data_IF_937806091884
#
_entry.id   IF_937806091884
#
_cell.length_a   1.000
_cell.length_b   1.000
_cell.length_c   1.000
_cell.angle_alpha   90.00
_cell.angle_beta   90.00
_cell.angle_gamma   90.00
#
_symmetry.space_group_name_H-M   'P 1'
#
loop_
_entity.id
_entity.type
_entity.pdbx_description
1 polymer ?
#
# COMPACT_ATOMS: atom_id res chain seq x y z
N UNK A 1 10.61 -1.16 12.27
CA UNK A 1 10.78 -0.14 10.71
C UNK A 1 12.36 0.60 10.86
N UNK A 2 12.90 0.97 9.57
CA UNK A 2 13.98 2.11 10.21
C UNK A 2 13.42 3.31 10.26
N UNK A 3 12.67 3.46 11.11
CA UNK A 3 11.59 4.74 11.36
C UNK A 3 12.24 6.19 10.88
N UNK A 4 13.44 6.46 11.47
CA UNK A 4 13.99 7.50 11.45
C UNK A 4 14.69 8.12 10.00
N UNK A 5 14.66 6.74 9.24
CA UNK A 5 14.81 7.64 7.58
C UNK A 5 13.44 7.14 6.72
N UNK A 6 12.53 6.75 7.49
CA UNK A 6 11.28 6.96 6.59
C UNK A 6 10.76 8.45 6.70
N UNK A 7 10.54 8.72 7.86
CA UNK A 7 10.61 10.33 8.51
C UNK A 7 11.16 11.08 7.60
N UNK A 8 12.31 10.98 7.21
CA UNK A 8 12.53 12.13 6.15
C UNK A 8 12.38 12.21 4.74
N UNK A 9 11.54 11.39 4.37
CA UNK A 9 10.58 11.36 3.10
C UNK A 9 9.87 12.64 2.68
N UNK A 10 10.15 13.49 2.23
CA UNK A 10 9.31 14.29 1.73
C UNK A 10 8.43 14.38 0.54
N UNK A 11 8.69 13.73 -0.53
CA UNK A 11 7.91 13.63 -1.15
C UNK A 11 6.14 12.62 -1.02
N UNK A 12 4.90 13.21 -1.61
CA UNK A 12 4.04 12.17 -1.50
C UNK A 12 4.23 10.92 -2.09
N UNK A 13 3.71 9.41 -0.33
CA UNK A 13 3.61 8.62 -0.98
C UNK A 13 2.65 7.82 -1.21
N UNK A 14 2.70 6.88 -2.58
CA UNK A 14 1.09 5.81 -2.37
C UNK A 14 1.47 4.63 -1.40
N UNK A 15 1.08 4.19 -0.61
CA UNK A 15 1.52 3.00 -0.20
C UNK A 15 0.73 2.16 -0.32
N UNK A 16 0.48 1.11 -1.14
CA UNK A 16 -0.53 0.23 -1.44
C UNK A 16 -0.61 -1.37 -1.29
N UNK A 17 -1.41 -2.35 -0.74
CA UNK A 17 -1.48 -3.71 -1.04
C UNK A 17 -2.68 -4.26 -1.19
N UNK A 18 -2.88 -5.48 -1.91
CA UNK A 18 -3.52 -6.21 -2.30
C UNK A 18 -4.59 -6.77 -1.01
N UNK A 19 -5.88 -6.66 -1.31
CA UNK A 19 -6.60 -7.35 -0.49
C UNK A 19 -6.10 -8.26 0.78
N UNK A 20 -6.87 -8.98 1.75
CA UNK A 20 -6.46 -10.28 2.62
C UNK A 20 -6.14 -11.16 2.07
N UNK A 21 -5.30 -11.81 2.69
CA UNK A 21 -4.15 -12.71 2.27
C UNK A 21 -5.31 -14.10 2.21
N UNK A 22 -5.56 -14.51 0.58
CA UNK A 22 -6.73 -15.50 0.36
C UNK A 22 -5.78 -17.06 -0.09
N UNK A 23 -4.52 -16.70 -0.29
CA UNK A 23 -3.84 -17.36 -1.38
C UNK A 23 -3.17 -19.07 -0.49
N UNK A 24 -3.34 -20.17 -1.00
CA UNK A 24 -3.16 -21.39 -0.18
C UNK A 24 -1.48 -21.24 0.05
N UNK A 25 -0.20 -20.53 -0.60
CA UNK A 25 1.01 -20.06 -0.52
C UNK A 25 1.50 -19.56 0.43
N UNK A 26 0.80 -18.76 0.89
CA UNK A 26 0.76 -17.94 2.04
C UNK A 26 -0.20 -17.72 3.46
N UNK A 27 -0.54 -19.33 3.66
CA UNK A 27 -1.06 -19.80 4.49
C UNK A 27 -0.66 -19.57 5.57
N UNK A 28 0.67 -19.75 5.91
CA UNK A 28 1.39 -19.80 7.37
C UNK A 28 1.85 -17.85 7.96
N UNK A 29 1.19 -17.11 6.95
CA UNK A 29 0.85 -15.69 6.99
C UNK A 29 -0.37 -15.09 8.01
N UNK A 30 -0.30 -14.35 8.96
CA UNK A 30 -1.90 -13.99 9.28
C UNK A 30 -2.53 -13.29 8.02
N UNK A 31 -3.69 -12.90 7.69
CA UNK A 31 -4.47 -12.58 6.81
C UNK A 31 -4.22 -11.17 6.26
N UNK A 32 -3.93 -10.50 7.51
CA UNK A 32 -3.56 -9.08 7.77
C UNK A 32 -2.08 -8.88 7.54
N UNK A 33 -1.28 -9.89 7.12
CA UNK A 33 0.34 -9.23 7.05
C UNK A 33 0.94 -8.01 6.82
N UNK A 34 0.16 -8.17 5.39
CA UNK A 34 0.55 -6.62 4.26
C UNK A 34 0.17 -5.12 4.94
N UNK A 35 -1.33 -5.70 5.49
CA UNK A 35 -2.07 -4.22 6.07
C UNK A 35 -1.57 -3.58 7.05
N UNK A 36 -1.33 -4.98 7.82
CA UNK A 36 -0.18 -4.26 9.16
C UNK A 36 1.08 -3.25 8.66
N UNK A 37 1.48 -4.13 7.99
CA UNK A 37 3.12 -3.66 7.29
C UNK A 37 2.98 -2.37 6.65
N UNK A 38 1.80 -1.94 6.06
CA UNK A 38 1.57 -0.94 5.32
C UNK A 38 1.35 0.16 5.94
N UNK A 39 0.08 -0.15 6.98
CA UNK A 39 -0.29 0.74 7.97
C UNK A 39 1.07 1.13 9.01
N UNK A 40 1.66 0.36 9.51
CA UNK A 40 2.95 1.06 10.25
C UNK A 40 3.85 1.30 9.05
N UNK A 41 4.28 1.46 8.02
CA UNK A 41 4.81 2.52 6.69
C UNK A 41 4.21 3.42 6.45
N UNK A 42 2.85 3.33 6.28
CA UNK A 42 1.97 4.77 6.47
C UNK A 42 2.05 5.82 7.83
N UNK A 43 2.41 5.24 8.69
CA UNK A 43 2.36 5.79 9.86
C UNK A 43 3.85 6.79 10.46
N UNK A 44 4.91 6.20 9.46
CA UNK A 44 6.04 6.14 9.90
C UNK A 44 6.67 7.73 8.64
N UNK A 45 5.68 7.73 7.32
CA UNK A 45 5.91 8.48 5.96
C UNK A 45 5.23 10.21 6.19
N UNK A 46 5.68 11.07 6.57
CA UNK A 46 4.90 12.46 6.94
C UNK A 46 3.78 12.94 6.00
N UNK A 47 3.90 12.03 4.46
CA UNK A 47 2.83 12.68 3.37
C UNK A 47 2.54 11.06 2.76
N UNK A 48 2.02 10.29 3.57
CA UNK A 48 1.31 8.89 3.00
C UNK A 48 0.10 9.19 2.27
N UNK A 49 -0.15 8.58 1.56
CA UNK A 49 -1.82 7.61 1.38
C UNK A 49 -1.62 6.60 1.43
N UNK A 50 -2.79 6.04 2.45
CA UNK A 50 -2.80 4.59 2.29
C UNK A 50 -4.18 3.99 1.43
N UNK A 51 -3.93 2.89 0.45
CA UNK A 51 -5.05 2.58 -0.35
C UNK A 51 -4.98 0.99 -0.42
N UNK A 52 -5.98 0.56 -0.13
CA UNK A 52 -6.01 -1.30 -0.23
C UNK A 52 -6.58 -1.77 -1.69
N UNK A 53 -6.00 -2.43 -2.44
CA UNK A 53 -6.63 -3.11 -3.61
C UNK A 53 -6.98 -4.42 -3.75
N UNK A 54 -8.57 -4.25 -3.49
CA UNK A 54 -9.21 -5.96 -3.85
C UNK A 54 -8.68 -6.40 -4.51
N UNK A 55 -8.57 -7.56 -4.62
CA UNK A 55 -8.32 -8.45 -5.66
C UNK A 55 -7.95 -10.13 -5.39
N UNK A 56 -7.71 -11.14 -6.16
CA UNK A 56 -7.34 -12.39 -5.91
C UNK A 56 -6.50 -12.73 -6.40
N UNK A 57 -5.88 -11.82 -7.23
CA UNK A 57 -4.43 -11.91 -7.84
C UNK A 57 -3.19 -11.39 -7.60
N UNK A 58 -2.22 -11.53 -7.67
CA UNK A 58 -0.82 -11.25 -8.00
C UNK A 58 -0.99 -9.99 -8.66
N UNK A 59 -1.29 -9.65 -9.78
CA UNK A 59 -1.38 -8.91 -10.76
C UNK A 59 -2.31 -8.11 -10.65
N UNK A 60 -2.84 -6.56 -10.14
CA UNK A 60 -3.64 -5.90 -9.76
C UNK A 60 -4.45 -5.77 -11.47
N UNK A 61 -5.76 -5.44 -11.03
CA UNK A 61 -6.83 -5.28 -12.53
C UNK A 61 -6.02 -3.51 -13.09
N UNK A 62 -5.66 -2.93 -13.78
CA UNK A 62 -5.43 -1.93 -14.54
C UNK A 62 -6.47 -1.04 -14.37
N UNK A 63 -7.97 -1.69 -14.44
CA UNK A 63 -8.82 -0.73 -14.27
C UNK A 63 -9.35 -0.20 -12.85
N UNK A 64 -8.37 -0.79 -11.72
CA UNK A 64 -8.78 -0.51 -10.64
C UNK A 64 -7.00 0.39 -10.22
N UNK A 65 -5.91 -0.37 -10.35
CA UNK A 65 -4.97 1.20 -10.09
C UNK A 65 -4.90 2.14 -10.70
N UNK A 66 -5.43 2.05 -12.12
CA UNK A 66 -5.01 3.19 -13.29
C UNK A 66 -5.79 4.55 -12.40
N UNK A 67 -7.06 4.37 -12.30
CA UNK A 67 -8.18 5.52 -11.56
C UNK A 67 -7.22 6.20 -10.10
N UNK A 68 -6.48 5.41 -9.64
CA UNK A 68 -6.04 5.54 -8.15
C UNK A 68 -4.41 6.30 -8.25
N UNK A 69 -3.75 5.60 -9.40
CA UNK A 69 -2.62 6.48 -10.15
C UNK A 69 -2.52 7.59 -10.67
N UNK A 70 -3.86 8.01 -11.14
CA UNK A 70 -4.06 9.05 -12.15
C UNK A 70 -4.52 9.90 -10.67
N UNK A 71 -5.22 9.68 -10.07
CA UNK A 71 -5.77 10.90 -8.80
C UNK A 71 -4.46 11.03 -8.01
N UNK A 72 -3.41 10.44 -7.69
CA UNK A 72 -2.45 10.49 -6.79
C UNK A 72 -1.60 11.44 -7.44
N UNK A 73 -1.30 10.80 -8.64
CA UNK A 73 -0.32 12.27 -9.35
C UNK A 73 -0.91 13.32 -9.89
N UNK A 74 -2.45 13.37 -10.06
CA UNK A 74 -2.97 14.50 -10.19
C UNK A 74 -2.99 15.63 -9.28
N UNK A 75 -3.35 14.73 -7.66
CA UNK A 75 -3.40 15.59 -6.47
C UNK A 75 -2.18 16.33 -6.13
N UNK A 76 -1.18 16.20 -6.78
CA UNK A 76 0.31 16.92 -6.79
C UNK A 76 0.42 17.92 -7.82
N UNK A 77 -0.45 19.18 -7.02
CA UNK A 77 0.29 20.74 -7.82
C UNK A 77 0.57 21.25 -6.98
#
# INVERSE_FOLDING_TARGET
MPADRLATVTQPVLVTTGGPITVPYMAGLPSDFFDRAADELADLLPHAQRETLEGPDHVVDPQTVGPLLLRFFSSER
#
